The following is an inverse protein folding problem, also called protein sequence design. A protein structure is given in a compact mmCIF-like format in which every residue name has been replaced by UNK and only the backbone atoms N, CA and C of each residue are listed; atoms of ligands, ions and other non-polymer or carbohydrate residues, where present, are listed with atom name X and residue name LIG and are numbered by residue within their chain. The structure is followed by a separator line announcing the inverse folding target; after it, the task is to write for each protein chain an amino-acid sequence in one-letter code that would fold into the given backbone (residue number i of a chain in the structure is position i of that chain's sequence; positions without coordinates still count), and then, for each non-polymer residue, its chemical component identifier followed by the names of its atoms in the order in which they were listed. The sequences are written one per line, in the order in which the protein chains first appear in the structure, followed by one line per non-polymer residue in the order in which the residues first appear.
data_IF_895622455490
#
_entry.id   IF_895622455490
#
_cell.length_a   1.000
_cell.length_b   1.000
_cell.length_c   1.000
_cell.angle_alpha   90.00
_cell.angle_beta   90.00
_cell.angle_gamma   90.00
#
_symmetry.space_group_name_H-M   'P 1'
#
loop_
_entity.id
_entity.type
_entity.pdbx_description
1 polymer ?
#
# COMPACT_ATOMS: atom_id res chain seq x y z
N UNK A 1 48.05 22.04 37.50
CA UNK A 1 46.75 22.57 36.14
C UNK A 1 46.56 21.26 35.82
N UNK A 2 44.81 21.35 36.11
CA UNK A 2 43.66 19.91 35.33
C UNK A 2 43.58 20.85 33.91
N UNK A 3 43.79 19.44 32.84
CA UNK A 3 43.02 19.89 31.58
C UNK A 3 41.77 20.24 31.78
N UNK A 4 40.88 21.70 31.10
CA UNK A 4 40.35 21.73 31.06
C UNK A 4 38.95 20.79 30.21
N UNK A 5 38.23 20.13 30.43
CA UNK A 5 37.15 19.05 29.74
C UNK A 5 36.37 19.98 28.85
N UNK A 6 37.10 19.72 27.74
CA UNK A 6 36.38 20.23 26.55
C UNK A 6 34.70 19.61 26.76
N UNK A 7 33.87 20.84 27.39
CA UNK A 7 32.19 20.22 27.00
C UNK A 7 31.76 20.32 25.98
N UNK A 8 31.88 18.79 25.47
CA UNK A 8 31.47 18.30 23.71
C UNK A 8 29.88 19.02 23.80
N UNK A 9 29.96 20.15 23.12
CA UNK A 9 28.37 20.84 22.94
C UNK A 9 27.32 19.41 22.42
N UNK A 10 25.90 19.26 22.79
CA UNK A 10 25.33 18.02 22.68
C UNK A 10 25.42 18.15 20.27
N UNK A 11 25.99 17.29 20.24
CA UNK A 11 25.76 17.52 18.45
C UNK A 11 24.25 16.93 17.93
N UNK A 12 23.48 18.31 17.71
CA UNK A 12 22.25 18.70 17.07
C UNK A 12 21.93 17.33 16.38
N UNK A 13 21.02 16.43 16.86
CA UNK A 13 20.80 14.88 15.84
C UNK A 13 20.28 15.68 14.27
N UNK A 14 20.33 14.70 13.55
CA UNK A 14 19.89 15.12 12.09
C UNK A 14 18.56 14.47 12.32
N UNK A 15 17.88 15.21 11.38
CA UNK A 15 16.19 15.79 11.49
C UNK A 15 15.64 15.00 10.12
N UNK A 16 14.95 13.77 9.65
CA UNK A 16 13.96 13.48 9.40
C UNK A 16 12.42 13.92 9.40
N UNK A 17 12.31 14.29 7.97
CA UNK A 17 10.80 14.35 8.11
C UNK A 17 9.71 13.31 7.78
N UNK A 18 8.85 13.04 8.18
CA UNK A 18 8.37 11.39 7.53
C UNK A 18 6.99 12.37 7.53
N UNK A 19 5.91 11.87 6.33
CA UNK A 19 4.65 12.52 6.26
C UNK A 19 3.78 11.40 5.83
N UNK A 20 3.09 10.93 6.77
CA UNK A 20 2.07 9.75 6.61
C UNK A 20 0.06 10.02 6.21
N UNK A 21 -0.23 9.18 5.62
CA UNK A 21 -1.51 9.26 4.95
C UNK A 21 -2.44 8.92 6.47
N UNK A 22 -1.76 7.73 7.09
CA UNK A 22 -2.48 7.53 8.21
C UNK A 22 -2.89 8.11 9.62
N UNK A 23 -3.38 7.81 10.79
CA UNK A 23 -3.12 8.29 11.85
C UNK A 23 -1.90 7.46 12.62
N UNK A 24 -1.00 8.01 13.47
CA UNK A 24 -0.42 7.37 14.50
C UNK A 24 -0.50 6.16 15.48
N UNK A 25 -0.24 4.98 15.40
CA UNK A 25 -0.55 3.50 15.69
C UNK A 25 -1.22 3.05 14.73
N UNK A 26 -1.85 3.44 13.45
CA UNK A 26 -2.49 2.84 12.35
C UNK A 26 -1.38 2.59 10.96
N UNK A 27 -0.29 2.65 10.79
CA UNK A 27 1.09 2.90 10.49
C UNK A 27 1.59 1.61 10.57
N UNK A 28 1.64 0.50 10.21
CA UNK A 28 3.00 -0.72 10.86
C UNK A 28 3.89 -0.26 9.51
N UNK A 29 3.76 0.57 8.54
CA UNK A 29 4.72 0.99 7.36
C UNK A 29 5.64 1.73 8.28
N UNK A 30 5.37 2.36 9.35
CA UNK A 30 6.46 2.88 9.69
C UNK A 30 7.50 2.44 10.54
N UNK A 31 7.40 1.12 11.28
CA UNK A 31 8.05 0.28 11.53
C UNK A 31 9.20 -0.40 10.44
N UNK A 32 8.43 -0.97 9.40
CA UNK A 32 9.13 -1.10 8.02
C UNK A 32 10.45 -0.01 7.50
N UNK A 33 9.86 0.94 7.60
CA UNK A 33 10.61 2.28 7.48
C UNK A 33 12.26 2.25 8.47
N UNK A 34 11.69 2.44 9.53
CA UNK A 34 12.74 2.32 10.63
C UNK A 34 13.79 1.33 10.45
N UNK A 35 12.53 0.27 9.94
CA UNK A 35 14.07 -0.90 10.24
C UNK A 35 14.72 -0.99 9.20
N UNK A 36 14.39 -0.12 7.19
CA UNK A 36 15.55 -0.19 6.86
C UNK A 36 16.44 1.24 7.46
N UNK A 37 15.80 2.05 8.07
CA UNK A 37 16.89 3.02 8.38
C UNK A 37 17.70 2.75 9.37
N UNK A 38 16.97 1.37 10.12
CA UNK A 38 18.39 1.06 11.20
C UNK A 38 19.61 0.34 10.66
N UNK A 39 19.27 -0.87 9.28
CA UNK A 39 20.47 -1.06 8.69
C UNK A 39 21.78 -0.18 8.01
N UNK A 40 20.78 0.90 8.32
CA UNK A 40 22.48 1.76 8.01
C UNK A 40 23.08 2.51 9.36
N UNK A 41 22.31 1.62 10.54
CA UNK A 41 23.43 2.31 11.70
C UNK A 41 22.30 3.72 12.15
N UNK A 42 21.32 4.01 11.37
CA UNK A 42 20.18 5.35 12.32
C UNK A 42 19.37 4.55 13.29
N UNK A 43 19.28 4.71 14.66
CA UNK A 43 18.47 4.41 15.22
C UNK A 43 17.69 5.88 15.73
N UNK A 44 16.28 6.07 15.85
CA UNK A 44 15.23 6.93 16.44
C UNK A 44 15.56 7.34 17.60
N UNK A 45 16.21 8.48 18.03
CA UNK A 45 16.08 9.36 19.58
C UNK A 45 17.39 8.79 20.03
N UNK A 46 18.34 8.21 18.87
CA UNK A 46 19.60 7.66 19.32
C UNK A 46 20.90 8.70 18.84
N UNK A 47 20.74 8.61 17.51
CA UNK A 47 21.76 8.94 16.74
C UNK A 47 20.60 10.06 15.62
N UNK A 48 19.77 9.90 15.22
CA UNK A 48 18.50 10.12 14.53
C UNK A 48 17.46 11.48 15.26
N UNK A 49 16.68 12.18 14.51
CA UNK A 49 15.45 12.93 14.91
C UNK A 49 14.71 12.66 14.26
N UNK A 50 13.00 11.90 14.01
CA UNK A 50 12.20 11.82 13.16
C UNK A 50 10.89 12.89 13.29
N UNK A 51 10.83 13.86 12.81
CA UNK A 51 9.38 14.18 12.70
C UNK A 51 8.48 14.27 11.82
N UNK A 52 7.89 13.60 12.50
CA UNK A 52 6.33 13.13 12.27
C UNK A 52 5.06 13.82 11.78
N UNK A 53 4.25 14.21 10.36
CA UNK A 53 3.25 15.15 10.16
C UNK A 53 2.41 13.35 9.69
N UNK A 54 1.40 13.60 10.27
CA UNK A 54 0.00 12.58 9.88
C UNK A 54 -1.21 13.65 9.91
N UNK A 55 -1.41 12.84 8.29
CA UNK A 55 -3.12 13.75 7.78
C UNK A 55 -4.04 13.21 8.17
N UNK A 56 -4.04 11.56 9.06
CA UNK A 56 -5.06 11.58 9.36
C UNK A 56 -6.32 11.00 8.77
N UNK A 57 -6.19 10.49 7.44
CA UNK A 57 -6.78 10.06 6.35
C UNK A 57 -7.36 11.43 5.58
N UNK A 58 -6.93 12.63 5.71
CA UNK A 58 -7.41 13.38 5.05
C UNK A 58 -6.47 13.90 4.05
N UNK A 59 -6.43 13.62 2.63
CA UNK A 59 -5.65 13.93 1.32
C UNK A 59 -5.52 15.19 1.49
N UNK A 60 -6.96 16.65 1.62
CA UNK A 60 -6.42 17.89 1.94
C UNK A 60 -5.42 18.33 2.50
N UNK A 61 -5.35 17.71 3.59
CA UNK A 61 -4.17 17.97 4.70
C UNK A 61 -2.89 17.92 3.96
N UNK A 62 -2.87 16.94 2.95
CA UNK A 62 -1.09 16.47 2.48
C UNK A 62 -0.25 17.33 2.26
N UNK A 63 -0.78 18.50 1.37
CA UNK A 63 0.07 19.61 0.51
C UNK A 63 0.56 20.60 1.59
N UNK A 64 -0.13 20.67 2.41
CA UNK A 64 0.29 21.95 4.12
C UNK A 64 1.23 21.22 4.84
N UNK A 65 0.86 19.62 5.09
CA UNK A 65 1.96 19.12 5.88
C UNK A 65 3.19 18.98 5.42
N UNK A 66 3.09 18.50 4.13
CA UNK A 66 4.40 18.50 3.17
C UNK A 66 5.60 20.04 3.00
N UNK A 67 4.85 20.87 2.78
CA UNK A 67 5.05 22.20 2.38
C UNK A 67 5.75 22.59 4.60
N UNK A 68 5.10 22.30 5.33
CA UNK A 68 5.42 22.18 6.73
C UNK A 68 7.06 21.65 6.98
N UNK A 69 7.14 20.29 6.55
CA UNK A 69 8.46 19.44 6.17
C UNK A 69 9.17 20.20 5.14
N UNK A 70 9.08 20.82 4.30
CA UNK A 70 9.92 21.13 3.10
C UNK A 70 10.98 22.16 3.49
N UNK A 71 11.81 22.21 3.83
CA UNK A 71 13.15 22.67 3.68
C UNK A 71 13.61 23.43 2.62
N UNK A 72 13.90 24.81 2.21
CA UNK A 72 14.30 25.31 1.61
C UNK A 72 15.71 24.12 0.67
N UNK A 73 15.63 23.97 -0.59
CA UNK A 73 17.28 23.15 -1.01
C UNK A 73 16.97 21.22 -1.11
N UNK A 74 15.72 21.03 -0.89
CA UNK A 74 15.39 19.50 -1.09
C UNK A 74 15.84 19.10 -2.17
N UNK A 75 16.43 18.14 -2.34
CA UNK A 75 16.63 16.92 -3.46
C UNK A 75 15.52 16.28 -3.48
N UNK A 76 14.92 15.62 -4.15
CA UNK A 76 14.02 14.38 -3.97
C UNK A 76 14.53 13.23 -4.44
N UNK A 77 14.79 11.64 -4.00
CA UNK A 77 15.20 10.82 -4.48
C UNK A 77 13.81 9.92 -3.69
N UNK A 78 13.68 8.59 -4.23
CA UNK A 78 13.00 7.43 -3.25
C UNK A 78 12.78 6.31 -4.77
N UNK A 79 11.40 5.89 -3.86
CA UNK A 79 11.16 3.91 -5.03
C UNK A 79 9.70 4.66 -5.31
N UNK A 80 9.91 4.45 -7.01
CA UNK A 80 8.86 4.11 -7.49
C UNK A 80 7.81 2.71 -7.64
N UNK A 81 6.75 3.20 -7.19
CA UNK A 81 6.01 1.51 -7.33
C UNK A 81 4.84 1.53 -8.73
N UNK A 82 5.42 0.69 -9.76
CA UNK A 82 4.04 0.48 -10.86
C UNK A 82 3.17 -0.44 -10.17
N UNK A 83 2.18 0.11 -10.13
CA UNK A 83 0.49 -0.42 -9.62
C UNK A 83 -0.52 0.12 -9.84
N UNK A 84 -0.40 1.55 -11.36
CA UNK A 84 -1.31 1.35 -12.21
C UNK A 84 -1.93 0.71 -13.28
N UNK A 85 -0.56 0.39 -13.85
CA UNK A 85 -0.54 -0.97 -14.91
C UNK A 85 -0.68 -2.48 -14.57
N UNK A 86 -1.27 -2.78 -12.67
CA UNK A 86 -1.39 -3.99 -12.50
C UNK A 86 -2.83 -3.87 -12.58
N UNK A 87 -4.44 -3.38 -12.67
CA UNK A 87 -5.23 -3.23 -12.41
C UNK A 87 -6.23 -4.06 -13.74
N UNK A 88 -5.47 -4.01 -14.53
CA UNK A 88 -5.95 -5.04 -15.57
C UNK A 88 -5.49 -6.92 -15.28
N UNK A 89 -4.02 -6.96 -14.78
CA UNK A 89 -3.65 -8.27 -14.60
C UNK A 89 -4.35 -8.82 -13.18
N UNK A 90 -5.00 -8.04 -12.32
CA UNK A 90 -5.69 -8.26 -11.33
C UNK A 90 -7.04 -8.56 -11.59
N UNK A 91 -7.58 -7.72 -12.33
CA UNK A 91 -9.05 -8.33 -13.06
C UNK A 91 -8.89 -9.70 -13.78
N UNK A 92 -7.88 -9.91 -14.42
CA UNK A 92 -7.57 -10.87 -15.12
C UNK A 92 -7.48 -12.64 -14.19
N UNK A 93 -6.23 -12.32 -12.89
CA UNK A 93 -6.66 -13.47 -11.87
C UNK A 93 -7.74 -13.40 -11.16
N UNK A 94 -8.65 -12.64 -10.71
CA UNK A 94 -9.86 -12.72 -10.28
C UNK A 94 -10.85 -13.55 -11.06
N UNK A 95 -10.75 -13.10 -12.28
CA UNK A 95 -11.69 -13.80 -13.22
C UNK A 95 -11.70 -15.40 -13.65
N UNK A 96 -9.62 -15.24 -13.33
CA UNK A 96 -9.57 -17.13 -13.56
C UNK A 96 -9.90 -17.55 -12.09
N UNK A 97 -9.82 -17.00 -11.13
CA UNK A 97 -10.33 -17.38 -10.25
C UNK A 97 -11.57 -17.90 -9.80
N UNK A 98 -12.58 -16.85 -10.31
CA UNK A 98 -13.93 -17.05 -10.12
C UNK A 98 -14.42 -17.00 -11.66
N UNK A 99 -14.39 -17.88 -12.45
CA UNK A 99 -14.63 -17.56 -13.79
C UNK A 99 -16.28 -17.40 -14.21
N UNK A 100 -17.23 -18.11 -12.90
CA UNK A 100 -18.91 -17.58 -13.15
C UNK A 100 -19.17 -16.32 -13.15
N UNK A 101 -18.12 -15.56 -12.63
CA UNK A 101 -18.33 -14.21 -12.54
C UNK A 101 -18.28 -13.03 -13.30
N UNK A 102 -19.94 -12.58 -13.99
CA UNK A 102 -20.09 -11.89 -14.51
C UNK A 102 -19.91 -10.62 -14.33
N UNK A 103 -19.92 -10.22 -13.07
CA UNK A 103 -20.01 -9.03 -12.55
C UNK A 103 -18.78 -8.63 -11.66
N UNK A 104 -18.56 -7.88 -11.54
CA UNK A 104 -17.36 -7.57 -10.46
C UNK A 104 -17.40 -6.05 -10.14
N UNK A 105 -16.98 -5.94 -9.01
CA UNK A 105 -17.01 -4.52 -8.49
C UNK A 105 -16.01 -4.11 -8.45
N UNK A 106 -15.25 -3.02 -8.97
CA UNK A 106 -14.16 -2.01 -8.60
C UNK A 106 -14.36 -1.09 -7.68
N UNK A 107 -13.60 -1.04 -6.13
CA UNK A 107 -13.50 -0.08 -5.14
C UNK A 107 -13.09 0.62 -5.37
N UNK A 108 -13.05 1.98 -5.23
CA UNK A 108 -12.16 3.45 -5.38
C UNK A 108 -12.72 4.35 -4.70
N UNK A 109 -11.63 5.44 -4.52
CA UNK A 109 -11.41 6.03 -3.74
C UNK A 109 -11.74 7.47 -4.34
N UNK A 110 -12.63 8.36 -4.61
CA UNK A 110 -12.82 9.30 -5.54
C UNK A 110 -11.78 10.69 -5.23
N UNK A 111 -11.42 10.65 -4.31
CA UNK A 111 -10.39 12.01 -3.73
C UNK A 111 -8.94 11.65 -4.37
N UNK A 112 -8.61 10.63 -4.91
CA UNK A 112 -7.22 9.80 -5.44
C UNK A 112 -7.03 10.45 -7.29
N UNK A 113 -6.14 11.36 -7.18
CA UNK A 113 -5.96 12.16 -8.31
C UNK A 113 -5.93 10.68 -9.62
N UNK A 114 -5.13 9.73 -9.25
CA UNK A 114 -5.34 8.30 -10.51
C UNK A 114 -6.71 7.50 -10.69
N UNK A 115 -7.69 8.05 -9.88
CA UNK A 115 -8.76 7.19 -9.57
C UNK A 115 -9.25 7.36 -11.45
N UNK A 116 -9.65 7.95 -11.85
CA UNK A 116 -10.32 7.83 -13.18
C UNK A 116 -9.36 7.11 -14.28
N UNK A 117 -7.89 7.62 -14.29
CA UNK A 117 -7.50 6.15 -15.12
C UNK A 117 -7.53 5.25 -14.14
N UNK A 118 -7.54 4.59 -13.15
CA UNK A 118 -7.67 3.55 -13.14
C UNK A 118 -8.87 2.30 -13.36
N UNK A 119 -9.96 3.35 -13.31
CA UNK A 119 -11.41 2.97 -13.91
C UNK A 119 -11.25 3.27 -15.27
N UNK A 120 -10.62 3.69 -15.55
CA UNK A 120 -10.82 3.58 -18.02
C UNK A 120 -9.54 1.98 -18.04
N UNK A 121 -8.82 2.01 -17.04
CA UNK A 121 -7.73 0.98 -17.57
C UNK A 121 -8.64 -0.35 -17.18
N UNK A 122 -9.15 -0.38 -15.87
CA UNK A 122 -10.25 -1.56 -15.79
C UNK A 122 -11.30 -1.94 -16.64
N UNK A 123 -12.11 -1.10 -17.05
CA UNK A 123 -13.25 -0.83 -18.17
C UNK A 123 -12.90 -1.31 -19.48
N UNK A 124 -11.62 -0.93 -19.89
CA UNK A 124 -11.17 -1.79 -21.11
C UNK A 124 -10.62 -3.49 -21.12
N UNK A 125 -10.40 -3.55 -20.00
CA UNK A 125 -9.45 -4.88 -19.73
C UNK A 125 -10.91 -5.90 -19.76
N UNK A 126 -11.83 -5.34 -18.77
CA UNK A 126 -13.36 -5.83 -18.69
C UNK A 126 -13.97 -6.04 -20.01
N UNK A 127 -13.91 -5.28 -20.71
CA UNK A 127 -14.67 -4.86 -22.33
C UNK A 127 -14.16 -6.33 -22.95
N UNK A 128 -12.85 -6.36 -22.77
CA UNK A 128 -12.15 -7.60 -23.42
C UNK A 128 -12.33 -8.58 -22.87
N UNK A 129 -12.37 -8.99 -21.51
CA UNK A 129 -12.61 -10.11 -20.82
C UNK A 129 -14.38 -10.46 -21.18
N UNK A 130 -15.26 -10.06 -21.42
CA UNK A 130 -16.73 -9.94 -21.84
C UNK A 130 -17.26 -9.92 -19.99
N UNK A 131 -16.57 -8.99 -18.96
CA UNK A 131 -16.89 -9.01 -17.15
C UNK A 131 -17.45 -7.70 -17.17
N UNK A 132 -18.68 -7.28 -16.84
CA UNK A 132 -19.20 -6.11 -16.01
C UNK A 132 -18.40 -5.60 -15.28
N UNK A 133 -18.10 -4.24 -15.14
CA UNK A 133 -17.49 -3.47 -14.05
C UNK A 133 -18.46 -2.93 -13.37
N UNK A 134 -18.69 -2.67 -12.09
CA UNK A 134 -19.69 -1.66 -11.27
C UNK A 134 -18.14 -0.75 -10.45
N UNK A 135 -18.74 0.49 -10.93
CA UNK A 135 -17.14 1.10 -9.76
C UNK A 135 -18.01 1.42 -8.20
N UNK A 136 -17.74 1.48 -7.53
CA UNK A 136 -17.89 1.35 -5.98
C UNK A 136 -17.22 2.80 -5.43
N UNK A 137 -17.54 3.69 -4.67
CA UNK A 137 -16.78 4.71 -4.43
C UNK A 137 -16.98 4.62 -3.11
N UNK A 138 -15.51 5.09 -2.09
CA UNK A 138 -15.45 5.00 -0.86
C UNK A 138 -13.89 6.17 -0.69
N UNK A 139 -14.65 7.16 -0.02
CA UNK A 139 -13.38 8.15 0.55
C UNK A 139 -13.43 8.58 2.02
N UNK A 140 -13.76 7.65 2.96
CA UNK A 140 -14.03 7.49 3.99
C UNK A 140 -14.18 6.45 4.61
N UNK A 141 -13.93 6.28 5.88
CA UNK A 141 -14.21 4.95 6.71
C UNK A 141 -15.45 4.33 6.73
N UNK A 142 -16.11 5.27 6.91
CA UNK A 142 -17.89 4.84 7.11
C UNK A 142 -18.13 4.86 5.69
N UNK A 143 -17.98 5.57 4.34
CA UNK A 143 -18.20 5.10 3.52
C UNK A 143 -17.81 3.49 2.97
N UNK A 144 -16.82 3.09 3.48
CA UNK A 144 -16.22 1.74 3.31
C UNK A 144 -17.46 0.65 3.31
N UNK A 145 -18.16 0.78 4.68
CA UNK A 145 -19.06 -0.04 5.07
C UNK A 145 -20.39 0.16 4.46
N UNK A 146 -20.60 0.76 4.02
CA UNK A 146 -21.86 1.51 2.91
C UNK A 146 -21.64 0.81 1.76
N UNK A 147 -20.40 0.87 1.14
CA UNK A 147 -19.89 0.66 0.08
C UNK A 147 -19.78 -0.67 -0.35
N UNK A 148 -19.22 -1.63 0.61
CA UNK A 148 -19.42 -2.76 0.64
C UNK A 148 -20.71 -3.64 0.90
N UNK A 149 -21.60 -3.44 1.72
CA UNK A 149 -22.79 -3.49 1.97
C UNK A 149 -24.02 -4.05 0.80
N UNK A 150 -23.38 -2.80 -0.28
CA UNK A 150 -24.25 -3.20 -1.36
C UNK A 150 -23.78 -3.61 -2.19
N UNK A 151 -22.63 -4.36 -2.76
CA UNK A 151 -22.20 -5.19 -3.68
C UNK A 151 -23.04 -6.72 -3.75
N UNK A 152 -23.82 -6.81 -3.47
CA UNK A 152 -25.22 -7.95 -2.90
C UNK A 152 -26.24 -7.65 -3.90
N UNK A 153 -26.63 -6.28 -3.84
CA UNK A 153 -27.46 -5.35 -4.66
C UNK A 153 -27.44 -5.27 -6.20
N UNK A 154 -25.78 -5.02 -6.50
CA UNK A 154 -25.27 -5.07 -7.87
C UNK A 154 -24.78 -6.02 -7.99
N UNK A 155 -25.20 -7.38 -7.46
CA UNK A 155 -25.02 -8.95 -7.66
C UNK A 155 -23.64 -9.23 -8.29
N UNK A 156 -22.88 -8.02 -7.45
CA UNK A 156 -21.02 -8.31 -7.80
C UNK A 156 -20.70 -9.91 -7.36
N UNK A 157 -19.58 -10.36 -7.99
CA UNK A 157 -19.50 -11.95 -7.24
C UNK A 157 -17.75 -11.70 -7.23
N UNK A 158 -17.42 -10.75 -7.10
CA UNK A 158 -15.90 -10.54 -6.92
C UNK A 158 -15.69 -8.88 -6.94
N UNK A 159 -14.93 -8.54 -6.03
CA UNK A 159 -14.39 -7.45 -5.58
C UNK A 159 -12.45 -7.01 -5.88
N UNK A 160 -12.66 -6.19 -7.03
CA UNK A 160 -11.27 -5.47 -7.09
C UNK A 160 -10.84 -4.34 -6.20
N UNK A 161 -9.71 -4.30 -5.73
CA UNK A 161 -9.82 -3.66 -4.64
C UNK A 161 -8.26 -2.75 -5.28
N UNK A 162 -8.85 -1.08 -5.17
CA UNK A 162 -7.58 0.05 -6.04
C UNK A 162 -6.84 0.14 -4.76
N UNK A 163 -5.57 0.27 -5.13
CA UNK A 163 -4.52 0.84 -4.55
C UNK A 163 -5.20 2.42 -3.95
N UNK A 164 -4.92 2.34 -2.64
CA UNK A 164 -5.11 4.30 -1.81
C UNK A 164 -4.14 3.87 -0.51
N UNK A 165 -4.12 4.45 -0.44
CA UNK A 165 -3.90 4.51 1.07
C UNK A 165 -4.71 5.02 2.24
N UNK A 166 -6.30 5.21 2.20
CA UNK A 166 -7.03 4.26 2.98
C UNK A 166 -7.49 3.37 2.91
N UNK A 167 -7.51 2.90 1.55
CA UNK A 167 -7.87 1.13 1.91
C UNK A 167 -6.86 0.56 2.29
N UNK A 168 -5.43 0.70 2.27
CA UNK A 168 -4.42 0.03 2.88
C UNK A 168 -4.53 0.14 4.45
N UNK A 169 -4.82 1.40 4.97
CA UNK A 169 -4.80 1.96 6.47
C UNK A 169 -6.07 1.45 7.02
N UNK A 170 -7.12 0.57 6.31
CA UNK A 170 -8.61 0.15 6.62
C UNK A 170 -8.63 -1.49 5.51
N UNK A 171 -7.41 -2.05 5.50
CA UNK A 171 -7.20 -3.42 4.90
C UNK A 171 -7.87 -4.38 5.92
N UNK A 172 -7.77 -4.20 7.52
CA UNK A 172 -8.40 -5.31 7.65
C UNK A 172 -9.60 -5.42 7.80
N UNK A 173 -10.78 -3.79 7.74
CA UNK A 173 -12.36 -3.68 7.74
C UNK A 173 -12.39 -4.38 6.35
N UNK A 174 -11.89 -4.17 5.59
CA UNK A 174 -12.02 -4.34 3.97
C UNK A 174 -11.78 -5.88 4.06
N UNK A 175 -10.64 -6.31 4.67
CA UNK A 175 -11.02 -8.00 4.66
C UNK A 175 -12.44 -8.67 5.29
N UNK A 176 -12.23 -8.36 6.41
CA UNK A 176 -13.35 -8.71 7.28
C UNK A 176 -14.92 -8.22 6.29
N UNK A 177 -14.86 -7.64 6.07
CA UNK A 177 -15.86 -7.21 5.15
C UNK A 177 -16.27 -7.62 4.01
N UNK A 178 -15.31 -8.31 3.13
CA UNK A 178 -15.09 -9.20 1.77
C UNK A 178 -15.91 -10.56 2.44
N UNK A 179 -15.38 -11.31 3.73
CA UNK A 179 -15.45 -12.00 4.23
C UNK A 179 -16.95 -12.51 4.81
N UNK A 180 -17.41 -10.95 5.44
CA UNK A 180 -19.03 -10.95 5.35
C UNK A 180 -19.27 -11.46 4.81
N UNK A 181 -19.72 -10.45 3.57
CA UNK A 181 -20.50 -10.43 2.33
C UNK A 181 -20.02 -11.62 1.42
N UNK A 182 -19.42 -12.60 1.70
CA UNK A 182 -18.56 -14.03 0.96
C UNK A 182 -18.05 -13.36 -0.39
N UNK A 183 -17.85 -12.44 -0.61
CA UNK A 183 -17.30 -11.47 -2.01
C UNK A 183 -15.53 -12.12 -1.97
N UNK A 184 -15.32 -13.01 -3.16
CA UNK A 184 -14.21 -12.51 -3.34
C UNK A 184 -13.56 -12.01 -3.77
N UNK A 185 -12.18 -11.56 -2.88
CA UNK A 185 -11.58 -10.09 -3.55
C UNK A 185 -9.87 -10.27 -3.78
N UNK A 186 -9.56 -9.86 -4.78
CA UNK A 186 -8.49 -9.47 -4.86
C UNK A 186 -7.77 -7.41 -4.96
N UNK A 187 -6.41 -7.85 -3.86
CA UNK A 187 -5.75 -6.38 -3.44
C UNK A 187 -4.67 -6.34 -4.04
N UNK A 188 -4.14 -4.88 -3.53
CA UNK A 188 -3.02 -4.70 -4.42
C UNK A 188 -1.76 -4.70 -3.87
N UNK A 189 -1.39 -5.45 -2.47
CA UNK A 189 -0.53 -5.52 -1.61
C UNK A 189 -0.64 -6.96 -0.56
N UNK A 190 0.41 -7.70 -1.09
CA UNK A 190 0.56 -8.99 0.46
C UNK A 190 0.19 -9.07 1.64
N UNK A 191 0.33 -7.64 2.52
CA UNK A 191 -0.33 -7.39 3.51
C UNK A 191 -2.31 -7.55 3.54
N UNK A 192 -2.85 -7.87 2.74
CA UNK A 192 -4.21 -8.08 2.45
C UNK A 192 -4.27 -9.24 2.68
N UNK A 193 -3.29 -10.68 2.01
CA UNK A 193 -3.79 -11.56 2.12
C UNK A 193 -2.97 -12.12 3.41
N UNK A 194 -1.98 -11.43 4.03
CA UNK A 194 -1.81 -11.44 5.67
C UNK A 194 -2.77 -11.44 6.27
N UNK A 195 -3.44 -10.37 6.24
CA UNK A 195 -4.64 -10.04 7.03
C UNK A 195 -5.89 -10.92 7.05
N UNK A 196 -5.74 -11.99 6.22
CA UNK A 196 -7.37 -12.50 5.95
C UNK A 196 -7.85 -12.41 4.37
N UNK A 197 -7.02 -11.74 3.31
CA UNK A 197 -7.77 -11.52 2.32
C UNK A 197 -7.43 -12.64 1.20
N UNK A 198 -8.19 -12.60 0.37
CA UNK A 198 -8.59 -14.24 -0.34
C UNK A 198 -6.73 -14.32 -1.41
N UNK A 199 -6.93 -12.92 -2.00
CA UNK A 199 -5.67 -13.09 -3.44
C UNK A 199 -4.93 -11.87 -3.24
N UNK A 200 -3.90 -11.56 -3.49
CA UNK A 200 -3.18 -10.21 -3.56
C UNK A 200 -2.29 -10.29 -4.91
N UNK A 201 -1.80 -9.06 -5.47
CA UNK A 201 -1.19 -9.16 -6.75
C UNK A 201 -0.44 -7.64 -6.87
N UNK A 202 0.45 -7.53 -6.74
CA UNK A 202 1.26 -6.25 -6.66
C UNK A 202 2.72 -6.27 -6.23
N UNK A 203 3.36 -5.05 -6.28
CA UNK A 203 4.95 -4.76 -6.04
C UNK A 203 4.84 -4.75 -4.39
N UNK A 204 5.89 -5.31 -3.85
CA UNK A 204 6.22 -5.45 -2.29
C UNK A 204 6.22 -3.76 -1.16
N UNK A 205 5.43 -3.82 -0.74
CA UNK A 205 4.75 -2.42 -0.30
C UNK A 205 6.34 -2.48 1.12
N UNK A 206 6.46 -3.76 1.81
CA UNK A 206 7.42 -3.58 2.87
C UNK A 206 8.77 -3.82 2.24
N UNK A 207 9.34 -4.19 1.10
CA UNK A 207 10.38 -3.98 0.25
C UNK A 207 10.54 -2.53 0.09
N UNK A 208 9.93 -1.87 0.06
CA UNK A 208 9.85 -0.48 -1.01
C UNK A 208 10.12 0.12 -0.15
N UNK A 209 9.19 0.21 1.07
CA UNK A 209 9.03 1.00 2.70
C UNK A 209 10.81 1.01 3.39
N UNK A 210 11.77 -0.75 3.14
CA UNK A 210 12.53 -0.54 3.73
C UNK A 210 13.62 0.12 2.78
N UNK A 211 13.77 0.14 1.73
CA UNK A 211 14.61 0.72 0.74
C UNK A 211 14.34 2.37 1.08
N UNK A 212 13.11 2.85 1.23
CA UNK A 212 13.35 4.29 1.73
C UNK A 212 14.01 4.54 3.16
N UNK A 213 13.72 3.85 3.42
CA UNK A 213 14.57 3.56 4.95
C UNK A 213 16.15 3.65 4.37
N UNK A 214 16.43 2.62 4.25
CA UNK A 214 17.75 2.24 3.43
C UNK A 214 18.32 4.00 3.09
N UNK A 215 17.78 4.72 1.78
CA UNK A 215 17.89 6.23 1.12
C UNK A 215 18.10 7.12 2.35
N UNK A 216 17.46 6.90 2.76
CA UNK A 216 17.71 8.18 4.20
C UNK A 216 18.88 7.81 5.01
N UNK A 217 19.04 6.86 5.61
CA UNK A 217 20.41 6.51 5.98
C UNK A 217 21.65 6.74 5.02
N UNK A 218 21.88 6.65 4.25
CA UNK A 218 23.02 6.69 3.00
C UNK A 218 22.67 8.42 2.48
N UNK A 219 21.56 9.26 3.00
CA UNK A 219 21.54 10.34 2.27
C UNK A 219 22.13 11.17 3.80
N UNK A 220 21.64 10.85 5.56
CA UNK A 220 22.32 10.92 6.33
C UNK A 220 23.96 10.93 6.27
N UNK A 221 24.43 9.80 6.18
CA UNK A 221 25.87 9.66 5.20
C UNK A 221 26.60 10.24 4.49
N UNK A 222 25.78 11.21 4.03
CA UNK A 222 26.29 12.36 2.84
C UNK A 222 25.83 11.91 1.44
N UNK A 223 25.47 10.52 0.99
CA UNK A 223 25.02 10.72 -0.38
C UNK A 223 24.00 11.95 -0.68
N UNK A 224 24.55 12.02 -2.04
CA UNK A 224 23.42 13.07 -2.65
C UNK A 224 22.07 12.29 -3.13
N UNK A 225 20.98 13.19 -3.11
CA UNK A 225 19.76 12.10 -3.45
C UNK A 225 20.42 11.87 -4.53
N UNK A 226 20.72 12.80 -5.67
CA UNK A 226 20.71 13.38 -7.42
C UNK A 226 21.83 11.79 -7.70
N UNK A 227 22.69 11.24 -6.50
CA UNK A 227 23.69 10.14 -7.03
C UNK A 227 22.95 8.80 -6.62
N UNK A 228 21.53 8.73 -6.10
CA UNK A 228 21.13 7.78 -5.85
C UNK A 228 19.37 7.11 -7.18
N UNK A 229 19.55 5.86 -6.99
CA UNK A 229 18.89 6.05 -8.58
C UNK A 229 17.35 5.76 -7.84
N UNK A 230 16.75 6.20 -8.57
CA UNK A 230 14.95 5.98 -8.34
C UNK A 230 15.05 4.49 -8.60
N UNK A 231 14.85 3.87 -7.67
CA UNK A 231 14.71 2.29 -7.71
C UNK A 231 12.65 1.85 -7.58
N UNK A 232 13.21 1.24 -8.85
CA UNK A 232 11.53 0.52 -8.81
C UNK A 232 11.05 -0.20 -8.70
N UNK A 233 10.46 -0.60 -8.00
CA UNK A 233 10.00 -2.12 -7.34
C UNK A 233 9.53 -3.03 -8.62
N UNK A 234 10.45 -3.80 -8.96
CA UNK A 234 9.65 -4.54 -10.18
C UNK A 234 9.76 -5.76 -9.79
N UNK A 235 9.60 -6.76 -9.03
CA UNK A 235 9.42 -7.85 -8.30
C UNK A 235 7.81 -7.13 -7.64
N UNK A 236 7.00 -8.27 -8.39
CA UNK A 236 5.93 -8.25 -8.48
C UNK A 236 5.61 -9.74 -7.50
N UNK A 237 4.38 -9.72 -6.18
CA UNK A 237 4.34 -10.86 -5.55
C UNK A 237 2.82 -11.06 -5.67
N UNK A 238 2.13 -12.43 -6.00
CA UNK A 238 1.10 -13.26 -5.85
C UNK A 238 1.18 -13.59 -4.68
N UNK A 239 -0.04 -13.72 -3.84
CA UNK A 239 0.14 -14.20 -2.39
C UNK A 239 -1.15 -14.51 -2.61
N UNK A 240 -1.90 -15.87 -2.37
CA UNK A 240 -2.93 -16.89 -1.81
C UNK A 240 -2.85 -17.24 -0.46
N UNK A 241 -4.31 -16.95 -0.13
CA UNK A 241 -4.99 -17.17 1.38
C UNK A 241 -5.93 -18.59 1.09
N UNK A 242 -5.03 -19.98 1.36
CA UNK A 242 -5.65 -20.68 1.15
C UNK A 242 -7.12 -21.03 2.15
N UNK A 243 -7.12 -20.75 3.47
CA UNK A 243 -7.91 -20.46 4.28
C UNK A 243 -8.88 -19.92 4.50
N UNK A 244 -9.17 -18.73 3.18
CA UNK A 244 -9.63 -17.57 3.24
C UNK A 244 -10.24 -18.74 1.72
N UNK A 245 -10.01 -18.65 0.90
CA UNK A 245 -10.77 -19.67 -0.17
C UNK A 245 -11.16 -20.50 0.27
N UNK A 246 -11.13 -21.49 1.03
CA UNK A 246 -11.81 -22.93 1.73
C UNK A 246 -13.06 -22.24 2.42
N UNK A 247 -12.62 -21.13 3.04
CA UNK A 247 -14.24 -20.41 3.93
C UNK A 247 -15.09 -19.69 3.12
N UNK A 248 -14.40 -19.72 1.87
CA UNK A 248 -15.51 -18.91 0.79
C UNK A 248 -16.22 -19.87 -0.20
N UNK A 249 -15.36 -21.20 0.52
CA UNK A 249 -16.26 -22.34 -0.63
C UNK A 249 -15.42 -22.54 -2.32
N UNK A 250 -14.07 -21.58 -2.25
CA UNK A 250 -13.49 -21.70 -3.46
C UNK A 250 -12.51 -22.71 -3.51
N UNK A 251 -12.04 -23.25 -4.80
CA UNK A 251 -11.37 -24.00 -5.31
C UNK A 251 -10.39 -23.04 -5.98
N UNK A 252 -8.35 -22.80 -5.50
CA UNK A 252 -7.72 -21.99 -6.60
C UNK A 252 -7.38 -22.56 -7.61
N UNK A 253 -7.41 -22.39 -8.47
CA UNK A 253 -6.64 -22.95 -10.16
C UNK A 253 -5.31 -23.42 -9.62
N UNK A 254 -4.84 -24.70 -10.16
CA UNK A 254 -3.30 -25.03 -10.61
C UNK A 254 -2.70 -23.98 -11.40
N UNK A 255 -3.20 -22.90 -11.99
CA UNK A 255 -2.14 -22.19 -12.83
C UNK A 255 -2.39 -20.99 -11.92
N UNK A 256 -3.23 -20.90 -11.06
CA UNK A 256 -2.70 -19.58 -9.85
C UNK A 256 -2.05 -19.83 -9.14
N UNK A 257 -2.05 -21.19 -8.56
CA UNK A 257 -1.18 -21.57 -7.72
C UNK A 257 0.52 -22.29 -7.52
N UNK A 258 0.60 -22.56 -9.08
CA UNK A 258 2.10 -22.48 -9.66
C UNK A 258 3.09 -21.29 -9.99
N UNK A 259 1.88 -20.01 -9.74
CA UNK A 259 2.45 -18.85 -10.21
C UNK A 259 2.67 -17.87 -9.08
N UNK A 260 2.16 -18.42 -7.73
CA UNK A 260 2.44 -17.78 -6.26
C UNK A 260 3.26 -17.73 -5.82
N UNK A 261 4.22 -16.61 -5.45
CA UNK A 261 5.17 -16.41 -4.56
C UNK A 261 4.91 -16.50 -3.09
N UNK A 262 4.03 -16.74 -2.65
CA UNK A 262 4.06 -17.08 -1.56
C UNK A 262 1.86 -17.75 -0.74
N UNK A 263 2.19 -18.57 -0.25
CA UNK A 263 0.49 -19.38 0.01
C UNK A 263 0.37 -19.44 1.26
N UNK A 264 -0.37 -18.90 2.30
CA UNK A 264 -0.76 -18.95 3.50
C UNK A 264 -2.15 -20.46 3.63
N UNK A 265 -1.53 -20.72 4.45
CA UNK A 265 -2.46 -22.03 4.84
C UNK A 265 -3.01 -21.84 6.15
#
# INVERSE_FOLDING_TARGET
MLPDAIAEQPTKLPVIGYLAFASPGLAPTTAVFLGGLGETGYVEGQNVAIEYRWAEGRYDRLPALAADLARPGGNLTGVSLLTLELMAKRLELLSELVPQASVVAQLVNPNTSTTERMIRDVQEAARVKGVQVHIVKAGSESEIDATLASLAQLQARGLLVSRDPLFNSRREQLVALAARHAVPAIYPWGEFAAAGGLISYGPSLTAALRQVGIYAGKILKGAKPADLPVEQATKLELVVNLKTAKALGLTIPQSILARADEVIE
#
